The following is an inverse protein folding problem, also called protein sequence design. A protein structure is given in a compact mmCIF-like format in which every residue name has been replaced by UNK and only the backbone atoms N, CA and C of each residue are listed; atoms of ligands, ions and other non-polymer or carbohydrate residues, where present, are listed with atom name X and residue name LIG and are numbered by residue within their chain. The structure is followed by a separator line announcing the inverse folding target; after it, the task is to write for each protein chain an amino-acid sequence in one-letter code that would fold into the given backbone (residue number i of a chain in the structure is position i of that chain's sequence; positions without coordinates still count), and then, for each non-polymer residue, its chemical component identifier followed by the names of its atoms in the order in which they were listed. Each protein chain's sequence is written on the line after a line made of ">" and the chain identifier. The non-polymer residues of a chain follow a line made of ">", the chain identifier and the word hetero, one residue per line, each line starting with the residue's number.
data_IF_017541669260
#
_entry.id   IF_017541669260
#
_cell.length_a   1.000
_cell.length_b   1.000
_cell.length_c   1.000
_cell.angle_alpha   90.00
_cell.angle_beta   90.00
_cell.angle_gamma   90.00
#
_symmetry.space_group_name_H-M   'P 1'
#
loop_
_entity.id
_entity.type
_entity.pdbx_description
1 polymer ?
#
# COMPACT_ATOMS: atom_id res chain seq x y z
N UNK A 1 -2.59 21.04 -18.19
CA UNK A 1 -2.61 19.76 -17.79
C UNK A 1 -2.75 20.02 -16.72
N UNK A 2 -3.66 18.72 -16.21
CA UNK A 2 -3.38 18.61 -14.20
C UNK A 2 -2.64 17.58 -13.99
N UNK A 3 -1.91 18.07 -13.06
CA UNK A 3 -1.01 17.30 -12.39
C UNK A 3 -1.47 15.50 -12.54
N UNK A 4 -0.35 14.62 -12.80
CA UNK A 4 -1.30 13.06 -12.73
C UNK A 4 -0.10 12.74 -11.84
N UNK A 5 -0.84 12.22 -10.96
CA UNK A 5 -0.04 11.74 -10.03
C UNK A 5 -0.68 10.55 -8.87
N UNK A 6 -0.30 9.64 -8.67
CA UNK A 6 -1.23 8.35 -8.21
C UNK A 6 -0.61 8.69 -6.53
N UNK A 7 -1.41 7.82 -5.54
CA UNK A 7 -1.73 8.26 -4.51
C UNK A 7 -1.77 6.50 -3.41
N UNK A 8 -0.43 6.69 -2.81
CA UNK A 8 -0.41 5.48 -1.92
C UNK A 8 -0.44 5.88 -0.36
N UNK A 9 -1.60 4.88 -0.09
CA UNK A 9 -1.86 4.86 1.20
C UNK A 9 -0.94 3.52 1.99
N UNK A 10 -0.60 4.15 2.65
CA UNK A 10 0.09 3.08 3.58
C UNK A 10 0.11 3.26 5.53
N UNK A 11 0.75 2.36 6.26
CA UNK A 11 0.30 2.25 7.46
C UNK A 11 1.66 2.68 8.42
N UNK A 12 1.49 4.21 8.77
CA UNK A 12 2.83 4.59 9.01
C UNK A 12 3.21 4.29 10.52
N UNK A 13 2.62 3.04 11.09
CA UNK A 13 2.70 2.47 12.79
C UNK A 13 2.90 1.28 11.93
N UNK A 14 3.43 0.56 10.94
CA UNK A 14 3.96 -0.40 10.55
C UNK A 14 5.64 -0.49 10.62
N UNK A 15 6.47 -0.48 10.86
CA UNK A 15 7.66 -0.14 11.06
C UNK A 15 8.71 -0.54 9.53
N UNK A 16 8.04 -1.98 8.62
CA UNK A 16 8.15 -2.18 7.80
C UNK A 16 8.03 -1.09 6.49
N UNK A 17 6.19 -1.02 6.35
CA UNK A 17 5.74 -0.30 5.56
C UNK A 17 6.51 1.23 5.20
N UNK A 18 7.03 1.70 6.64
CA UNK A 18 7.22 3.10 7.02
C UNK A 18 8.88 3.43 6.58
N UNK A 19 9.25 2.27 6.60
CA UNK A 19 10.55 2.11 5.79
C UNK A 19 10.24 2.44 3.92
N UNK A 20 9.82 1.67 3.83
CA UNK A 20 9.47 1.56 2.26
C UNK A 20 9.15 2.46 1.72
N UNK A 21 7.91 3.24 2.43
CA UNK A 21 7.47 4.57 2.22
C UNK A 21 8.48 6.03 2.40
N UNK A 22 9.55 5.70 2.96
CA UNK A 22 10.67 6.49 3.32
C UNK A 22 11.76 6.14 2.33
N UNK A 23 12.08 5.22 1.98
CA UNK A 23 12.35 4.54 0.36
C UNK A 23 11.89 5.65 -0.86
N UNK A 24 10.59 5.62 -1.14
CA UNK A 24 10.17 5.68 -2.15
C UNK A 24 10.10 7.05 -2.13
N UNK A 25 9.52 8.02 -1.13
CA UNK A 25 9.79 9.17 -0.86
C UNK A 25 11.16 9.85 -1.18
N UNK A 26 12.28 9.19 -1.03
CA UNK A 26 13.46 9.77 -1.24
C UNK A 26 13.61 9.51 -3.29
N UNK A 27 13.20 8.66 -3.63
CA UNK A 27 13.54 8.24 -4.71
C UNK A 27 12.38 8.52 -5.97
N UNK A 28 11.12 9.23 -5.45
CA UNK A 28 10.28 9.36 -6.17
C UNK A 28 10.59 10.43 -7.24
N UNK A 29 9.78 10.20 -8.24
CA UNK A 29 9.97 11.28 -9.55
C UNK A 29 9.28 12.69 -9.27
N UNK A 30 8.40 12.52 -8.42
CA UNK A 30 7.68 13.59 -8.45
C UNK A 30 6.17 13.69 -8.58
N UNK A 31 5.39 12.19 -9.25
CA UNK A 31 4.21 11.56 -9.91
C UNK A 31 3.69 10.61 -8.60
N UNK A 32 4.18 10.44 -7.18
CA UNK A 32 3.30 9.68 -6.35
C UNK A 32 3.22 10.43 -5.35
N UNK A 33 2.21 10.41 -4.67
CA UNK A 33 1.80 10.99 -3.31
C UNK A 33 2.29 9.78 -2.30
N UNK A 34 2.15 10.17 -1.57
CA UNK A 34 2.39 9.16 -0.08
C UNK A 34 1.25 9.86 1.61
N UNK A 35 0.17 8.94 1.52
CA UNK A 35 -0.70 9.21 2.46
C UNK A 35 -0.93 8.42 3.18
N UNK A 36 -0.15 9.09 4.65
CA UNK A 36 -0.56 7.93 5.54
C UNK A 36 -2.04 7.76 6.16
N UNK A 37 -1.97 6.43 6.43
CA UNK A 37 -3.75 6.31 6.75
C UNK A 37 -3.97 6.51 7.71
N UNK A 38 -3.43 6.81 8.82
CA UNK A 38 -3.50 7.21 10.09
C UNK A 38 -3.84 8.99 10.14
N UNK A 39 -3.21 9.62 9.65
CA UNK A 39 -3.42 10.86 9.29
C UNK A 39 -4.60 11.69 8.14
N UNK A 40 -5.43 10.40 7.76
CA UNK A 40 -6.38 10.44 6.58
C UNK A 40 -7.54 10.78 7.74
N UNK A 41 -8.63 11.85 7.86
CA UNK A 41 -9.30 11.72 9.02
C UNK A 41 -10.76 10.74 8.58
N UNK A 42 -10.97 10.16 8.93
CA UNK A 42 -12.75 9.58 8.65
C UNK A 42 -13.45 10.66 8.14
N UNK A 43 -14.16 9.87 6.91
CA UNK A 43 -14.77 10.96 6.28
C UNK A 43 -15.04 11.22 4.76
N UNK A 44 -13.98 10.79 4.06
CA UNK A 44 -13.88 10.98 2.80
C UNK A 44 -14.49 10.04 2.19
N UNK A 45 -15.85 9.98 1.56
CA UNK A 45 -16.97 9.27 0.99
C UNK A 45 -16.20 8.81 -0.01
N UNK A 46 -15.28 9.06 -0.46
CA UNK A 46 -14.37 8.09 -1.80
C UNK A 46 -13.17 7.20 -1.04
N UNK A 47 -13.05 7.56 0.31
CA UNK A 47 -11.68 6.11 0.43
C UNK A 47 -12.60 4.94 0.65
N UNK A 48 -11.75 3.74 0.93
CA UNK A 48 -11.93 2.83 1.34
C UNK A 48 -12.41 2.35 2.64
N UNK A 49 -12.99 1.43 3.66
CA UNK A 49 -12.78 1.73 4.75
C UNK A 49 -11.36 1.94 5.19
N UNK A 50 -11.39 2.12 6.45
CA UNK A 50 -10.45 2.21 7.04
C UNK A 50 -9.67 1.11 7.45
N UNK A 51 -10.16 0.35 8.00
CA UNK A 51 -9.63 -1.40 8.14
C UNK A 51 -9.16 -1.47 7.05
N UNK A 52 -10.05 -2.08 5.24
CA UNK A 52 -9.07 -2.34 4.55
C UNK A 52 -8.51 -1.48 4.06
N UNK A 53 -7.91 -0.45 4.28
CA UNK A 53 -6.30 0.09 3.98
C UNK A 53 -5.60 -0.40 5.01
N UNK A 54 -6.08 -0.14 6.18
CA UNK A 54 -4.99 -1.06 7.15
C UNK A 54 -4.51 -2.22 7.04
N UNK A 55 -5.73 -3.50 6.25
CA UNK A 55 -5.56 -4.79 6.17
C UNK A 55 -4.18 -5.10 4.87
N UNK A 56 -4.45 -4.40 3.76
CA UNK A 56 -3.91 -4.45 2.70
C UNK A 56 -3.33 -2.88 1.88
N UNK A 57 -2.42 -3.10 1.45
CA UNK A 57 -1.68 -1.98 0.76
C UNK A 57 -2.34 -1.30 -0.35
N UNK A 58 -3.19 -0.08 -0.71
CA UNK A 58 -4.03 0.45 -1.31
C UNK A 58 -2.76 1.68 -2.29
N UNK A 59 -3.22 1.72 -3.59
CA UNK A 59 -2.87 2.95 -4.35
C UNK A 59 -3.80 3.11 -4.89
N UNK A 60 -4.11 4.17 -5.18
CA UNK A 60 -5.10 5.38 -6.08
C UNK A 60 -4.55 5.95 -7.34
N UNK A 61 -4.84 5.56 -8.54
CA UNK A 61 -4.39 6.25 -9.64
C UNK A 61 -5.17 7.66 -9.61
N UNK A 62 -4.24 8.18 -10.85
CA UNK A 62 -4.54 9.78 -11.70
C UNK A 62 -6.25 9.27 -12.03
N UNK A 63 -6.31 8.32 -12.67
CA UNK A 63 -7.62 7.75 -13.13
C UNK A 63 -8.68 7.60 -12.32
N UNK A 64 -8.77 7.38 -10.86
CA UNK A 64 -9.58 7.15 -9.96
C UNK A 64 -10.06 5.61 -9.90
N UNK A 65 -8.48 4.64 -10.52
CA UNK A 65 -8.49 3.07 -10.40
C UNK A 65 -8.03 2.77 -8.83
N UNK A 66 -8.78 1.86 -8.17
CA UNK A 66 -8.00 1.46 -7.26
C UNK A 66 -7.41 0.18 -7.48
N UNK A 67 -5.74 -0.23 -7.05
CA UNK A 67 -4.48 -1.04 -7.05
C UNK A 67 -4.79 -1.32 -5.70
N UNK A 68 -4.38 -2.72 -5.59
CA UNK A 68 -4.16 -3.28 -4.35
C UNK A 68 -3.04 -4.20 -3.91
N UNK A 69 -2.70 -4.57 -2.81
CA UNK A 69 -1.78 -5.47 -2.28
C UNK A 69 0.12 -5.75 -3.59
N UNK A 70 0.13 -6.29 -4.13
CA UNK A 70 1.35 -6.91 -4.68
C UNK A 70 1.82 -5.87 -5.98
N UNK A 71 0.61 -5.39 -6.37
CA UNK A 71 -0.29 -4.63 -7.98
C UNK A 71 0.15 -3.41 -7.16
N UNK A 72 0.10 -2.50 -6.25
CA UNK A 72 0.01 -1.79 -5.42
C UNK A 72 1.90 -1.18 -5.14
N UNK A 73 2.31 -2.23 -4.83
CA UNK A 73 3.34 -2.19 -4.53
C UNK A 73 4.41 -1.74 -5.82
N UNK A 74 4.00 -2.81 -6.90
CA UNK A 74 4.76 -2.50 -8.04
C UNK A 74 4.96 -1.57 -8.88
N UNK A 75 3.54 -0.93 -8.99
CA UNK A 75 3.24 0.58 -9.29
C UNK A 75 3.56 1.75 -8.45
N UNK A 76 4.09 1.32 -6.66
CA UNK A 76 4.92 2.66 -6.65
C UNK A 76 5.84 2.73 -6.64
N UNK A 77 6.54 1.28 -6.53
CA UNK A 77 8.13 1.38 -7.16
C UNK A 77 8.22 1.62 -8.73
N UNK A 78 7.36 2.03 -9.49
CA UNK A 78 7.36 2.16 -11.13
C UNK A 78 7.50 3.67 -10.93
N UNK A 79 6.93 4.37 -10.50
CA UNK A 79 7.69 6.00 -9.94
C UNK A 79 8.76 6.23 -9.28
N UNK A 80 9.81 4.61 -9.20
CA UNK A 80 11.21 5.01 -8.58
C UNK A 80 12.28 4.82 -9.83
N UNK A 81 13.48 4.82 -10.13
CA UNK A 81 14.24 4.66 -11.18
C UNK A 81 14.45 2.69 -11.11
N UNK A 82 13.97 2.21 -9.73
CA UNK A 82 14.08 1.01 -9.42
C UNK A 82 12.69 0.14 -9.75
N UNK A 83 11.65 0.60 -10.26
CA UNK A 83 10.61 -0.37 -10.64
C UNK A 83 10.76 -1.24 -11.38
N UNK A 84 11.72 -1.27 -12.14
CA UNK A 84 12.29 -2.53 -12.98
C UNK A 84 12.53 -3.58 -12.19
N UNK A 85 13.14 -3.68 -10.75
CA UNK A 85 13.17 -4.55 -9.78
C UNK A 85 11.93 -5.30 -9.30
N UNK A 86 10.88 -4.69 -9.25
CA UNK A 86 9.81 -4.64 -8.97
C UNK A 86 8.74 -5.42 -10.40
N UNK A 87 8.67 -5.26 -11.35
CA UNK A 87 8.28 -6.10 -12.39
C UNK A 87 8.11 -7.44 -12.14
N UNK A 88 8.99 -8.37 -11.98
CA UNK A 88 9.23 -9.97 -12.27
C UNK A 88 8.08 -10.36 -10.92
N UNK A 89 7.53 -9.42 -10.28
CA UNK A 89 6.50 -9.94 -8.97
C UNK A 89 5.42 -9.98 -9.57
N UNK A 90 4.84 -9.45 -10.79
CA UNK A 90 3.74 -9.38 -11.20
C UNK A 90 4.02 -10.12 -12.80
N UNK A 91 5.01 -11.19 -13.06
CA UNK A 91 5.20 -12.60 -13.99
C UNK A 91 4.37 -13.37 -13.41
N UNK A 92 3.06 -14.34 -14.51
CA UNK A 92 2.51 -15.25 -13.98
C UNK A 92 2.80 -16.32 -13.04
N UNK A 93 4.33 -17.02 -13.60
CA UNK A 93 4.78 -17.68 -12.41
C UNK A 93 4.87 -17.37 -10.97
N UNK A 94 5.50 -16.21 -10.82
CA UNK A 94 6.08 -15.56 -9.90
C UNK A 94 4.96 -14.85 -8.92
N UNK A 95 4.09 -14.15 -9.59
CA UNK A 95 2.72 -13.77 -9.29
C UNK A 95 1.88 -14.27 -8.47
N UNK A 96 1.76 -15.67 -8.79
CA UNK A 96 1.38 -17.10 -8.49
C UNK A 96 1.79 -17.73 -7.00
N UNK A 97 2.31 -17.09 -6.38
CA UNK A 97 3.63 -18.08 -5.28
C UNK A 97 3.72 -16.67 -4.46
N UNK A 98 4.03 -15.54 -4.95
CA UNK A 98 3.72 -14.08 -3.95
C UNK A 98 2.63 -13.31 -3.21
N UNK A 99 1.64 -13.90 -4.38
CA UNK A 99 0.21 -12.97 -3.59
C UNK A 99 -0.11 -13.83 -2.88
N UNK A 100 0.16 -15.23 -2.53
CA UNK A 100 -0.63 -15.53 -1.23
C UNK A 100 0.42 -15.47 -0.02
N UNK A 101 1.94 -15.11 -0.54
CA UNK A 101 3.01 -15.00 0.53
C UNK A 101 2.60 -13.67 0.83
N UNK A 102 2.67 -12.40 -0.09
CA UNK A 102 1.70 -11.57 0.24
C UNK A 102 0.85 -11.40 1.35
N UNK A 103 -0.34 -11.74 0.95
CA UNK A 103 -1.61 -12.11 1.71
C UNK A 103 -1.32 -12.31 3.35
N UNK A 104 -0.78 -13.32 3.26
CA UNK A 104 -0.76 -14.08 4.63
C UNK A 104 0.13 -12.93 5.71
N UNK A 105 1.36 -12.72 4.98
CA UNK A 105 2.24 -11.52 6.21
C UNK A 105 1.36 -10.31 5.78
N UNK A 106 0.34 -9.99 4.65
CA UNK A 106 -0.73 -8.97 5.49
C UNK A 106 -1.33 -8.91 6.70
N UNK A 107 -2.01 -9.92 6.44
CA UNK A 107 -3.17 -10.58 7.56
C UNK A 107 -2.20 -11.24 8.56
N UNK A 108 -1.68 -11.33 8.96
CA UNK A 108 -0.53 -11.34 9.99
C UNK A 108 0.01 -10.09 10.90
N UNK A 109 0.32 -9.64 9.95
CA UNK A 109 0.89 -8.05 10.72
C UNK A 109 -0.52 -7.21 10.99
N UNK A 110 -1.80 -7.26 10.40
CA UNK A 110 -3.16 -6.92 10.82
C UNK A 110 -3.38 -7.28 11.68
N UNK A 111 -3.26 -8.75 12.02
CA UNK A 111 -3.74 -9.05 13.20
C UNK A 111 -2.96 -8.76 14.59
N UNK A 112 -1.91 -8.75 14.16
CA UNK A 112 -1.41 -9.05 15.57
C UNK A 112 -0.96 -7.18 15.89
N UNK A 113 -1.30 -6.71 15.63
CA UNK A 113 -1.32 -4.88 15.38
C UNK A 113 -3.11 -4.02 15.85
N UNK A 114 -3.89 -5.07 14.56
CA UNK A 114 -5.57 -3.58 15.17
C UNK A 114 -6.12 -5.17 15.90
N UNK A 115 -5.91 -6.67 15.30
CA UNK A 115 -7.03 -7.49 15.59
C UNK A 115 -6.55 -8.02 17.17
N UNK A 116 -5.71 -7.74 17.91
CA UNK A 116 -5.64 -8.41 19.49
C UNK A 116 -6.26 -6.81 20.04
N UNK A 117 -6.83 -5.97 19.42
CA UNK A 117 -7.57 -5.32 20.26
C UNK A 117 -8.95 -5.07 20.34
N UNK A 118 -9.37 -5.98 19.95
CA UNK A 118 -10.81 -6.58 19.88
C UNK A 118 -11.14 -8.23 20.92
N UNK A 119 -10.07 -8.50 21.33
CA UNK A 119 -10.04 -9.86 22.06
C UNK A 119 -9.77 -9.85 23.73
N UNK A 120 -9.75 -8.41 24.10
CA UNK A 120 -9.37 -7.52 25.39
C UNK A 120 -11.07 -7.14 25.80
N UNK A 121 -12.21 -7.70 25.22
CA UNK A 121 -13.27 -6.86 25.87
C UNK A 121 -14.38 -8.33 25.66
N UNK A 122 -14.15 -9.52 25.73
CA UNK A 122 -15.04 -10.54 25.64
C UNK A 122 -15.05 -11.67 27.32
#
# INVERSE_FOLDING_TARGET
>A
MEPRYDTLFYDGQCPLCAREVRALRRLNKGNLVLADIHQQRNGSLILPPHEMLLRRLHLMTWTGEWVTGLHATVRAWSHTPFGFLFKPLLWPGIHQIASPVYELWADRRYERKYACAECDAG
#
